data_IF_223530750306
#
_entry.id   IF_223530750306
#
_cell.length_a   1.000
_cell.length_b   1.000
_cell.length_c   1.000
_cell.angle_alpha   90.00
_cell.angle_beta   90.00
_cell.angle_gamma   90.00
#
_symmetry.space_group_name_H-M   'P 1'
#
loop_
_entity.id
_entity.type
_entity.pdbx_description
1 polymer ?
#
# COMPACT_ATOMS: atom_id res chain seq x y z
N UNK A 1 -4.40 25.35 -14.35
CA UNK A 1 -4.65 23.82 -14.23
C UNK A 1 -4.81 23.76 -12.75
N UNK A 2 -5.89 23.37 -11.97
CA UNK A 2 -5.99 23.33 -10.83
C UNK A 2 -5.61 21.72 -10.40
N UNK A 3 -4.46 21.88 -10.00
CA UNK A 3 -3.63 20.71 -9.38
C UNK A 3 -4.44 20.07 -8.28
N UNK A 4 -5.32 19.24 -8.25
CA UNK A 4 -5.96 18.46 -7.44
C UNK A 4 -4.74 17.47 -6.11
N UNK A 5 -4.86 18.22 -5.43
CA UNK A 5 -4.06 17.74 -4.33
C UNK A 5 -4.60 16.26 -3.43
N UNK A 6 -4.36 15.75 -4.70
CA UNK A 6 -4.85 13.97 -4.34
C UNK A 6 -4.42 14.00 -3.61
N UNK A 7 -4.86 13.45 -2.56
CA UNK A 7 -3.95 12.62 -1.08
C UNK A 7 -4.09 11.48 -1.57
N UNK A 8 -2.48 10.31 -1.69
CA UNK A 8 -2.38 9.40 -1.75
C UNK A 8 -3.53 8.46 -1.03
N UNK A 9 -3.50 7.26 -1.84
CA UNK A 9 -4.55 6.16 -0.20
C UNK A 9 -3.15 5.71 0.12
N UNK A 10 -3.24 5.05 0.95
CA UNK A 10 -2.68 3.73 1.58
C UNK A 10 -1.88 3.12 0.81
N UNK A 11 -2.71 2.37 -0.22
CA UNK A 11 -2.30 1.45 -1.05
C UNK A 11 -1.26 1.89 -2.11
N UNK A 12 -1.63 3.44 -2.84
CA UNK A 12 -0.92 4.34 -3.74
C UNK A 12 0.25 4.68 -2.81
N UNK A 13 0.44 5.05 -1.62
CA UNK A 13 1.79 5.39 -0.81
C UNK A 13 2.27 4.15 -0.67
N UNK A 14 2.15 2.84 -0.66
CA UNK A 14 2.91 1.56 -0.40
C UNK A 14 3.35 1.05 -1.47
N UNK A 15 2.83 1.32 -2.65
CA UNK A 15 3.17 1.05 -4.34
C UNK A 15 4.40 1.83 -4.54
N UNK A 16 4.63 3.55 -4.47
CA UNK A 16 5.30 4.29 -4.11
C UNK A 16 6.91 3.76 -3.32
N UNK A 17 6.85 3.00 -2.60
CA UNK A 17 7.67 2.06 -1.71
C UNK A 17 7.32 3.02 -0.49
N UNK A 18 6.53 4.41 0.10
CA UNK A 18 6.49 4.37 1.27
C UNK A 18 6.18 3.90 2.47
N UNK A 19 6.87 3.69 3.55
CA UNK A 19 6.38 3.27 4.72
C UNK A 19 5.19 3.59 5.21
N UNK A 20 4.04 3.11 5.25
CA UNK A 20 3.34 3.54 5.81
C UNK A 20 2.88 2.63 6.90
N UNK A 21 2.57 3.46 8.23
CA UNK A 21 1.83 2.92 9.51
C UNK A 21 0.59 2.26 9.35
N UNK A 22 0.75 0.87 10.10
CA UNK A 22 -0.76 0.17 9.96
C UNK A 22 -1.81 0.93 10.93
N UNK A 23 -3.20 0.76 9.84
CA UNK A 23 -4.17 1.86 10.39
C UNK A 23 -4.69 0.68 11.56
N UNK A 24 -4.35 -0.12 11.30
CA UNK A 24 -5.42 -1.42 12.64
C UNK A 24 -5.00 -0.93 13.75
N UNK A 25 -3.55 -1.57 13.77
CA UNK A 25 -3.01 -1.57 15.16
C UNK A 25 -1.96 0.12 15.28
N UNK A 26 -1.81 1.01 14.85
CA UNK A 26 -1.04 2.23 14.42
C UNK A 26 0.49 1.68 15.50
N UNK A 27 1.09 1.05 15.28
CA UNK A 27 1.97 0.25 16.19
C UNK A 27 2.84 -0.09 15.35
N UNK A 28 2.51 -1.21 13.73
CA UNK A 28 3.65 -1.25 13.22
C UNK A 28 3.92 -0.99 11.58
N UNK A 29 4.35 -1.41 10.54
CA UNK A 29 4.29 -0.71 9.26
C UNK A 29 3.72 -1.91 8.31
N UNK A 30 3.48 -1.83 7.32
CA UNK A 30 2.95 -2.00 6.45
C UNK A 30 4.01 -2.79 5.58
N UNK A 31 4.11 -4.16 5.37
CA UNK A 31 5.63 -4.63 4.26
C UNK A 31 5.05 -5.64 3.52
N UNK A 32 5.67 -5.70 2.40
CA UNK A 32 5.40 -7.05 1.41
C UNK A 32 6.52 -7.60 1.64
N UNK A 33 6.37 -9.50 1.13
CA UNK A 33 7.44 -10.27 0.77
C UNK A 33 7.76 -10.42 -0.43
N UNK A 34 7.27 -9.55 -1.20
CA UNK A 34 7.92 -9.04 -3.41
C UNK A 34 8.84 -8.89 -3.00
N UNK A 35 10.09 -9.05 -3.80
CA UNK A 35 11.18 -8.58 -4.26
C UNK A 35 11.09 -7.09 -4.79
N UNK A 36 9.59 -6.73 -5.65
CA UNK A 36 9.43 -6.05 -6.46
C UNK A 36 7.90 -5.40 -5.33
N UNK A 37 8.30 -4.02 -5.44
CA UNK A 37 6.77 -3.21 -4.58
C UNK A 37 5.99 -3.02 -5.87
N UNK A 38 6.08 -2.78 -6.88
CA UNK A 38 5.76 -2.53 -8.06
C UNK A 38 4.47 -4.09 -8.50
N UNK A 39 4.86 -5.21 -8.07
CA UNK A 39 4.56 -6.43 -8.40
C UNK A 39 3.99 -7.12 -7.38
N UNK A 40 3.69 -6.14 -6.06
CA UNK A 40 3.41 -6.59 -4.54
C UNK A 40 2.05 -6.36 -4.75
N UNK A 41 0.86 -7.83 -5.04
CA UNK A 41 -0.61 -7.49 -4.76
C UNK A 41 -1.03 -7.21 -3.05
N UNK A 42 -0.10 -7.41 -2.24
CA UNK A 42 -1.04 -7.36 -0.60
C UNK A 42 0.89 -6.69 0.06
N UNK A 43 -0.10 -6.00 0.88
CA UNK A 43 1.03 -5.98 2.09
C UNK A 43 0.23 -6.60 3.40
N UNK A 44 1.35 -6.67 4.49
CA UNK A 44 0.77 -7.08 5.50
C UNK A 44 1.38 -6.25 6.77
N UNK A 45 0.95 -5.68 8.05
CA UNK A 45 1.44 -5.44 9.29
C UNK A 45 2.30 -6.15 9.61
N UNK A 46 3.74 -6.31 9.82
CA UNK A 46 4.62 -6.67 10.40
C UNK A 46 4.35 -7.15 12.12
N UNK A 47 3.40 -6.41 12.53
CA UNK A 47 2.96 -6.47 14.28
C UNK A 47 1.26 -7.40 14.75
N UNK A 48 0.62 -7.03 13.87
CA UNK A 48 -0.90 -6.96 13.90
C UNK A 48 -0.96 -8.43 12.83
N UNK A 49 -0.45 -8.51 11.50
CA UNK A 49 -1.02 -9.03 10.69
C UNK A 49 -1.46 -9.02 9.78
N UNK A 50 -2.09 -7.24 10.06
CA UNK A 50 -3.36 -6.74 9.20
C UNK A 50 -2.58 -6.80 7.70
N UNK A 51 -4.22 -6.99 6.72
CA UNK A 51 -3.60 -7.21 5.32
C UNK A 51 -4.41 -6.07 4.57
N UNK A 52 -2.85 -6.05 3.95
CA UNK A 52 -4.06 -4.74 2.89
C UNK A 52 -3.52 -5.37 1.66
N UNK A 53 -5.07 -5.49 1.01
CA UNK A 53 -4.60 -6.01 -1.03
C UNK A 53 -4.59 -4.89 -1.58
N UNK A 54 -3.70 -5.23 -2.64
CA UNK A 54 -3.77 -3.97 -3.51
C UNK A 54 -4.33 -4.49 -5.14
N UNK A 55 -5.52 -4.43 -5.07
CA UNK A 55 -5.84 -5.04 -6.43
C UNK A 55 -5.65 -4.73 -7.61
N UNK A 56 -4.24 -5.22 -8.45
CA UNK A 56 -4.37 -4.69 -10.11
C UNK A 56 -5.17 -4.21 -10.75
N UNK A 57 -5.16 -2.88 -10.63
CA UNK A 57 -6.06 -2.22 -11.59
C UNK A 57 -5.71 -3.08 -13.06
N UNK A 58 -6.67 -4.03 -12.81
CA UNK A 58 -6.62 -4.91 -14.70
C UNK A 58 -7.54 -3.52 -15.57
N UNK A 59 -6.74 -2.58 -15.93
CA UNK A 59 -7.20 -1.74 -17.59
C UNK A 59 -7.56 -3.11 -18.33
N UNK A 60 -8.82 -3.03 -18.95
CA UNK A 60 -9.43 -4.39 -19.67
C UNK A 60 -9.24 -3.27 -20.63
N UNK A 61 -8.31 -2.62 -22.09
CA UNK A 61 -8.74 -2.17 -22.81
C UNK A 61 -9.62 -3.18 -23.88
#
# INVERSE_FOLDING_TARGET
>A
MKEQNKKLTIAERLRNGEKVICAKCKKGYYVTDAKDISTSHGFYCNRCNSMVNIDPVIDIE
#
